data_IF_021052519634
#
_entry.id   IF_021052519634
#
_cell.length_a   1.000
_cell.length_b   1.000
_cell.length_c   1.000
_cell.angle_alpha   90.00
_cell.angle_beta   90.00
_cell.angle_gamma   90.00
#
_symmetry.space_group_name_H-M   'P 1'
#
loop_
_entity.id
_entity.type
_entity.pdbx_description
1 polymer ?
#
# COMPACT_ATOMS: atom_id res chain seq x y z
N UNK A 1 -12.67 6.15 -6.22
CA UNK A 1 -12.14 7.79 -6.10
C UNK A 1 -10.70 7.80 -6.12
N UNK A 2 -10.36 8.91 -6.19
CA UNK A 2 -9.49 9.69 -6.74
C UNK A 2 -9.51 11.51 -6.29
N UNK A 3 -8.40 12.06 -5.25
CA UNK A 3 -8.31 13.18 -5.28
C UNK A 3 -6.84 13.87 -5.51
N UNK A 4 -7.21 14.57 -6.52
CA UNK A 4 -6.01 15.68 -6.74
C UNK A 4 -6.42 17.12 -6.05
N UNK A 5 -5.22 17.70 -5.56
CA UNK A 5 -5.26 18.63 -4.92
C UNK A 5 -3.80 19.90 -4.98
N UNK A 6 -3.62 20.73 -5.38
CA UNK A 6 -2.88 21.40 -6.01
C UNK A 6 -3.08 23.25 -5.09
N UNK A 7 -1.80 23.09 -4.66
CA UNK A 7 -1.70 24.04 -3.44
C UNK A 7 0.07 25.20 -3.92
N UNK A 8 -0.68 26.36 -4.19
CA UNK A 8 0.57 27.23 -4.50
C UNK A 8 0.34 28.70 -3.37
N UNK A 9 1.85 29.20 -2.85
CA UNK A 9 1.99 29.89 -2.14
C UNK A 9 3.52 30.73 -2.41
N UNK A 10 3.14 31.71 -2.55
CA UNK A 10 4.37 32.47 -3.06
C UNK A 10 5.36 31.89 -4.40
N UNK A 11 6.43 31.37 -3.58
CA UNK A 11 7.38 30.46 -4.70
C UNK A 11 7.41 29.04 -4.16
N UNK A 12 6.36 28.43 -3.29
CA UNK A 12 6.06 27.44 -2.84
C UNK A 12 5.05 26.50 -3.42
N UNK A 13 5.02 25.31 -4.17
CA UNK A 13 3.95 24.11 -4.82
C UNK A 13 3.84 22.91 -3.91
N UNK A 14 2.74 22.54 -3.65
CA UNK A 14 2.29 21.02 -2.98
C UNK A 14 1.40 20.59 -4.20
N UNK A 15 1.71 19.62 -4.88
CA UNK A 15 1.17 18.54 -5.40
C UNK A 15 0.62 17.48 -4.21
N UNK A 16 -1.17 16.92 -4.53
CA UNK A 16 -1.39 15.96 -3.97
C UNK A 16 -2.20 14.94 -4.76
N UNK A 17 -1.94 13.60 -4.57
CA UNK A 17 -3.05 12.77 -5.42
C UNK A 17 -2.93 11.48 -4.22
N UNK A 18 -4.44 11.20 -3.65
CA UNK A 18 -4.98 10.30 -3.25
C UNK A 18 -5.62 9.25 -3.85
N UNK A 19 -5.41 7.93 -3.70
CA UNK A 19 -6.57 7.24 -4.48
C UNK A 19 -7.07 6.06 -3.24
N UNK A 20 -8.01 5.51 -4.01
CA UNK A 20 -9.00 4.88 -2.68
C UNK A 20 -10.08 3.65 -3.62
N UNK A 21 -10.54 3.00 -3.00
CA UNK A 21 -11.95 1.92 -3.18
C UNK A 21 -12.90 2.24 -1.83
N UNK A 22 -13.81 2.85 -2.13
CA UNK A 22 -14.68 2.62 -0.42
C UNK A 22 -15.45 1.81 -0.43
N UNK A 23 -15.85 1.00 -1.42
CA UNK A 23 -16.17 -0.37 -1.10
C UNK A 23 -15.35 -1.78 -1.67
N UNK A 24 -14.71 -2.46 -1.39
CA UNK A 24 -14.15 -4.16 -2.13
C UNK A 24 -14.11 -5.14 -1.33
N UNK A 25 -14.94 -5.90 -1.19
CA UNK A 25 -14.77 -7.40 -0.58
C UNK A 25 -13.99 -8.62 -1.56
N UNK A 26 -13.07 -9.41 -0.59
CA UNK A 26 -11.89 -9.71 -1.00
C UNK A 26 -11.73 -11.18 0.08
N UNK A 27 -11.94 -11.94 -1.44
CA UNK A 27 -11.65 -13.54 -0.39
C UNK A 27 -10.39 -14.11 -0.58
N UNK A 28 -9.74 -13.72 0.90
CA UNK A 28 -7.82 -14.33 0.63
C UNK A 28 -7.85 -15.84 1.10
N UNK A 29 -7.49 -16.52 -0.33
CA UNK A 29 -8.14 -18.35 0.37
C UNK A 29 -6.55 -19.18 -0.51
N UNK A 30 -5.84 -18.08 -0.69
CA UNK A 30 -4.81 -18.65 -1.42
C UNK A 30 -3.88 -19.41 -0.10
N UNK A 31 -2.50 -20.46 -0.80
CA UNK A 31 -2.09 -20.83 -0.38
C UNK A 31 -1.14 -20.54 0.90
N UNK A 32 -0.64 -19.01 0.86
CA UNK A 32 0.34 -18.38 1.14
C UNK A 32 -0.92 -17.72 2.78
N UNK A 33 -2.47 -17.44 2.20
CA UNK A 33 -2.89 -16.87 3.35
C UNK A 33 -3.32 -17.95 4.43
N UNK A 34 -2.96 -19.45 4.31
CA UNK A 34 -3.30 -20.41 5.70
C UNK A 34 -2.32 -20.86 5.90
N UNK A 35 -2.10 -20.42 7.37
CA UNK A 35 -1.16 -21.46 8.02
C UNK A 35 -0.79 -22.99 7.74
N UNK A 36 0.38 -23.31 7.87
CA UNK A 36 1.36 -24.57 7.07
C UNK A 36 0.41 -25.38 5.77
N UNK A 37 -0.38 -24.28 5.01
CA UNK A 37 -0.71 -24.89 3.92
C UNK A 37 -0.20 -25.91 3.01
N UNK A 38 1.13 -25.60 2.76
CA UNK A 38 1.72 -26.60 1.91
C UNK A 38 3.23 -26.43 2.60
N UNK A 39 4.03 -27.60 2.25
CA UNK A 39 5.57 -28.52 2.97
C UNK A 39 6.33 -26.63 2.35
N UNK A 40 6.07 -25.95 0.97
CA UNK A 40 7.06 -25.10 0.37
C UNK A 40 6.93 -23.62 0.94
N UNK A 41 6.12 -23.48 1.73
CA UNK A 41 5.51 -21.93 2.17
C UNK A 41 5.66 -21.91 3.66
N UNK A 42 6.64 -20.70 3.85
CA UNK A 42 6.52 -20.79 5.02
C UNK A 42 5.67 -20.27 6.21
N UNK A 43 5.61 -20.47 7.82
CA UNK A 43 4.49 -19.62 8.64
C UNK A 43 4.85 -18.27 8.24
N UNK A 44 4.28 -17.28 8.01
CA UNK A 44 4.08 -16.10 8.22
C UNK A 44 4.28 -15.66 9.94
N UNK A 45 4.83 -14.40 10.29
CA UNK A 45 4.15 -14.07 11.21
C UNK A 45 3.34 -14.40 12.11
N UNK A 46 2.45 -13.36 11.07
CA UNK A 46 0.69 -13.63 11.87
C UNK A 46 0.13 -14.70 11.98
N UNK A 47 0.52 -15.43 11.40
CA UNK A 47 0.05 -16.79 11.23
C UNK A 47 0.30 -17.63 12.88
N UNK A 48 1.53 -16.91 13.40
CA UNK A 48 2.07 -17.53 14.72
C UNK A 48 0.95 -16.87 15.48
N UNK A 49 1.01 -15.54 15.59
CA UNK A 49 0.00 -14.83 16.71
C UNK A 49 -1.91 -15.02 16.20
N UNK A 50 -1.86 -15.32 15.34
CA UNK A 50 -3.65 -15.02 14.76
C UNK A 50 -4.38 -16.41 14.20
N UNK A 51 -3.60 -17.71 14.30
CA UNK A 51 -3.95 -18.97 14.27
C UNK A 51 -4.43 -19.71 15.74
N UNK A 52 -5.69 -20.26 15.16
CA UNK A 52 -6.56 -20.92 17.08
C UNK A 52 -5.49 -22.19 16.91
N UNK A 53 -5.33 -21.60 18.87
CA UNK A 53 -4.89 -22.78 19.58
C UNK A 53 -5.50 -22.74 20.76
N UNK A 54 -5.39 -23.90 22.00
CA UNK A 54 -6.24 -23.42 22.80
C UNK A 54 -6.48 -22.56 23.95
N UNK A 55 -4.83 -21.98 24.18
CA UNK A 55 -4.85 -20.54 24.68
C UNK A 55 -5.39 -19.33 24.12
N UNK A 56 -5.51 -19.66 22.61
CA UNK A 56 -6.17 -18.44 21.46
C UNK A 56 -7.23 -18.88 20.79
N UNK A 57 -8.58 -18.72 21.69
CA UNK A 57 -9.94 -19.53 20.72
C UNK A 57 -10.78 -18.75 19.95
N UNK A 58 -10.05 -17.18 20.16
CA UNK A 58 -10.27 -16.18 19.30
C UNK A 58 -9.88 -16.06 18.02
N UNK A 59 -8.78 -16.98 17.89
CA UNK A 59 -7.99 -16.23 16.88
C UNK A 59 -8.64 -16.23 15.31
N UNK A 60 -8.11 -15.84 14.04
CA UNK A 60 -9.41 -15.15 13.30
C UNK A 60 -8.44 -16.25 12.02
N UNK A 61 -7.32 -16.97 12.69
CA UNK A 61 -7.12 -18.18 11.40
C UNK A 61 -7.57 -19.46 11.76
N UNK A 62 -7.89 -20.25 11.17
CA UNK A 62 -7.59 -22.10 11.92
C UNK A 62 -6.88 -22.54 12.41
N UNK A 63 -6.73 -23.43 12.92
CA UNK A 63 -5.54 -24.32 13.77
C UNK A 63 -4.76 -24.39 12.64
N UNK A 64 -3.28 -24.70 12.81
CA UNK A 64 -1.91 -24.84 12.21
C UNK A 64 -1.80 -26.06 11.81
N UNK A 65 -2.45 -27.10 10.69
CA UNK A 65 -1.91 -28.49 10.24
C UNK A 65 -1.43 -28.51 9.18
N UNK A 66 -0.40 -29.56 8.60
CA UNK A 66 -0.02 -29.52 8.11
C UNK A 66 -0.80 -30.75 6.95
N UNK A 67 -1.33 -30.64 5.43
CA UNK A 67 -1.94 -31.11 4.50
C UNK A 67 -3.62 -31.02 5.10
N UNK A 68 -4.14 -30.70 5.75
CA UNK A 68 -5.57 -30.27 6.34
C UNK A 68 -6.11 -29.31 5.25
N UNK A 69 -6.90 -29.60 4.39
CA UNK A 69 -7.87 -28.83 3.66
C UNK A 69 -9.33 -28.46 4.34
N UNK A 70 -9.51 -29.41 5.24
CA UNK A 70 -11.05 -28.91 5.69
C UNK A 70 -11.54 -27.12 6.09
N UNK A 71 -10.70 -26.64 5.97
CA UNK A 71 -10.87 -25.19 6.34
C UNK A 71 -10.35 -24.47 4.98
N UNK A 72 -9.92 -25.17 4.23
CA UNK A 72 -9.37 -24.28 2.73
C UNK A 72 -10.53 -24.79 1.48
N UNK A 73 -10.05 -23.46 1.00
CA UNK A 73 -10.55 -23.82 -0.48
C UNK A 73 -12.14 -23.28 -0.02
N UNK A 74 -12.50 -23.40 1.10
CA UNK A 74 -13.95 -23.78 0.73
C UNK A 74 -14.39 -21.53 1.20
N UNK A 75 -15.26 -21.13 0.24
CA UNK A 75 -15.80 -19.80 0.24
C UNK A 75 -16.27 -19.16 1.23
N UNK A 76 -16.26 -18.51 2.68
CA UNK A 76 -17.01 -18.41 3.91
C UNK A 76 -16.78 -17.11 4.54
N UNK A 77 -18.36 -16.32 4.89
CA UNK A 77 -18.28 -15.11 5.28
C UNK A 77 -16.99 -14.93 6.53
N UNK A 78 -16.48 -15.70 7.02
CA UNK A 78 -15.67 -15.38 8.16
C UNK A 78 -13.90 -15.01 7.42
N UNK A 79 -13.61 -15.33 5.75
CA UNK A 79 -12.90 -15.13 5.57
C UNK A 79 -12.80 -14.14 3.94
N UNK A 80 -13.81 -14.25 3.89
CA UNK A 80 -14.33 -12.64 3.17
C UNK A 80 -13.69 -11.38 4.21
N UNK A 81 -12.90 -10.72 3.20
CA UNK A 81 -12.09 -9.44 3.77
C UNK A 81 -12.82 -8.39 3.27
N UNK A 82 -12.78 -7.31 4.02
CA UNK A 82 -12.98 -5.97 3.37
C UNK A 82 -11.40 -5.37 2.81
N UNK A 83 -11.18 -5.15 1.49
CA UNK A 83 -10.18 -4.38 1.15
C UNK A 83 -10.54 -3.48 0.40
N UNK A 84 -11.50 -2.40 1.16
CA UNK A 84 -11.30 -0.98 0.85
C UNK A 84 -10.22 -0.42 1.23
N UNK A 85 -9.58 0.58 0.89
CA UNK A 85 -8.28 1.30 1.23
C UNK A 85 -8.43 3.01 0.54
N UNK A 86 -7.71 3.93 1.24
CA UNK A 86 -7.20 4.84 0.66
C UNK A 86 -5.77 5.38 0.81
N UNK A 87 -5.42 5.49 -0.43
CA UNK A 87 -3.64 5.46 -0.61
C UNK A 87 -3.20 6.75 -0.59
N UNK A 88 -2.19 7.64 -0.29
CA UNK A 88 -1.16 8.62 -0.68
C UNK A 88 -0.52 8.25 -2.10
N UNK A 89 -1.14 8.71 -3.15
CA UNK A 89 -0.20 7.97 -4.04
C UNK A 89 1.09 8.56 -4.64
N UNK A 90 0.63 10.28 -4.08
CA UNK A 90 2.00 10.96 -4.77
C UNK A 90 1.43 12.27 -3.75
N UNK A 91 3.08 12.54 -3.34
CA UNK A 91 3.12 13.84 -2.72
C UNK A 91 4.30 15.08 -3.53
N UNK A 92 4.14 15.99 -3.41
CA UNK A 92 5.12 16.96 -4.39
C UNK A 92 5.61 18.14 -3.58
N UNK A 93 6.51 18.55 -3.01
CA UNK A 93 6.59 19.46 -2.51
C UNK A 93 7.80 20.71 -3.22
N UNK A 94 7.57 21.69 -3.56
CA UNK A 94 8.75 22.51 -4.45
C UNK A 94 8.69 23.73 -4.16
N UNK A 95 10.15 23.83 -4.49
CA UNK A 95 10.46 25.52 -4.32
C UNK A 95 10.44 26.03 -5.84
N UNK A 96 9.78 27.08 -6.33
CA UNK A 96 10.39 27.79 -7.55
C UNK A 96 11.82 29.31 -6.91
N UNK A 97 12.98 28.79 -7.66
CA UNK A 97 13.90 29.71 -7.04
C UNK A 97 13.10 31.22 -7.53
N UNK A 98 13.46 32.31 -6.80
CA UNK A 98 13.43 33.39 -7.26
C UNK A 98 14.46 33.71 -8.60
N UNK A 99 13.38 34.92 -9.19
CA UNK A 99 14.55 35.66 -10.29
C UNK A 99 15.04 36.05 -10.49
N UNK A 100 15.21 37.16 -9.49
CA UNK A 100 17.08 37.36 -9.05
C UNK A 100 18.03 36.57 -8.84
N UNK A 101 18.03 35.29 -8.61
CA UNK A 101 19.06 34.49 -8.56
C UNK A 101 19.17 33.29 -9.58
N UNK A 102 17.98 33.30 -10.62
CA UNK A 102 18.19 32.29 -11.75
C UNK A 102 18.60 33.33 -12.72
N UNK A 103 18.52 34.62 -13.38
CA UNK A 103 18.53 35.67 -13.94
C UNK A 103 20.07 35.60 -14.18
N UNK A 104 20.87 35.64 -13.14
CA UNK A 104 22.16 35.99 -13.04
C UNK A 104 22.95 34.36 -13.85
N UNK A 105 22.48 33.21 -13.87
CA UNK A 105 22.92 32.48 -14.32
C UNK A 105 21.92 31.77 -15.88
N UNK A 106 21.46 33.08 -16.50
CA UNK A 106 20.73 32.83 -18.14
C UNK A 106 19.49 31.54 -18.06
N UNK A 107 18.98 31.28 -16.95
CA UNK A 107 18.13 30.48 -16.96
C UNK A 107 16.58 31.39 -16.77
N UNK A 108 15.79 30.25 -17.30
CA UNK A 108 14.42 31.55 -17.47
C UNK A 108 13.42 30.55 -15.92
N UNK A 109 13.32 29.61 -16.01
CA UNK A 109 12.87 28.83 -14.87
C UNK A 109 13.89 28.13 -14.09
N UNK A 110 13.46 28.19 -12.61
CA UNK A 110 14.20 26.58 -11.88
C UNK A 110 13.72 26.82 -10.57
N UNK A 111 13.09 25.50 -10.33
CA UNK A 111 12.62 24.61 -9.14
C UNK A 111 13.28 23.17 -8.68
N UNK A 112 13.37 23.57 -7.14
CA UNK A 112 14.08 22.43 -6.37
C UNK A 112 12.58 22.09 -6.00
N UNK A 113 12.65 20.33 -5.95
CA UNK A 113 11.09 19.30 -5.54
C UNK A 113 11.61 18.33 -4.82
N UNK A 114 11.11 17.71 -3.81
CA UNK A 114 11.13 16.67 -3.49
C UNK A 114 9.91 15.85 -3.48
N UNK A 115 9.57 14.65 -4.07
CA UNK A 115 8.49 14.00 -3.68
C UNK A 115 8.88 12.46 -3.21
N UNK A 116 7.28 12.01 -2.86
CA UNK A 116 6.54 10.86 -2.33
C UNK A 116 5.82 10.23 -3.09
N UNK A 117 6.28 8.67 -3.00
CA UNK A 117 5.18 7.50 -4.01
C UNK A 117 4.74 6.82 -2.16
N UNK A 118 3.49 6.60 -2.84
CA UNK A 118 2.74 5.34 -1.81
C UNK A 118 3.17 5.46 -0.35
N UNK A 119 3.43 6.63 0.18
CA UNK A 119 3.55 7.12 1.56
C UNK A 119 3.22 6.43 2.70
N UNK A 120 1.86 6.22 2.41
CA UNK A 120 0.61 5.94 3.50
C UNK A 120 -0.23 5.29 3.06
N UNK A 121 -0.98 4.36 3.26
CA UNK A 121 -2.62 4.07 3.23
C UNK A 121 -2.91 3.58 4.45
N UNK A 122 -4.64 3.73 4.63
CA UNK A 122 -5.66 3.32 4.78
C UNK A 122 -6.33 2.00 4.50
N UNK A 123 -6.09 0.91 5.32
CA UNK A 123 -6.92 -0.48 4.87
C UNK A 123 -7.31 -0.97 5.76
N UNK A 124 -8.63 -1.82 5.89
CA UNK A 124 -9.01 -2.69 6.66
C UNK A 124 -8.82 -4.01 6.13
N UNK A 125 -7.97 -4.77 5.10
CA UNK A 125 -7.38 -5.56 5.34
C UNK A 125 -6.67 -6.70 6.15
N UNK A 126 -6.92 -7.10 6.86
CA UNK A 126 -6.25 -8.29 7.54
C UNK A 126 -4.61 -9.00 7.16
N UNK A 127 -3.60 -9.05 7.58
CA UNK A 127 -2.70 -9.50 7.32
C UNK A 127 -1.35 -8.61 6.24
N UNK A 128 -0.36 -9.25 6.04
CA UNK A 128 0.92 -8.60 5.17
C UNK A 128 -0.19 -8.06 3.93
N UNK A 129 -0.87 -7.87 3.26
CA UNK A 129 -1.86 -7.86 1.74
C UNK A 129 -1.73 -6.44 1.60
N UNK A 130 -1.39 -6.26 0.59
CA UNK A 130 -1.54 -4.67 -0.20
C UNK A 130 -2.95 -4.89 -0.38
N UNK A 131 -3.88 -4.03 -0.24
CA UNK A 131 -5.21 -4.19 -0.69
C UNK A 131 -5.41 -3.38 -2.02
N UNK A 132 -4.50 -3.19 -2.52
CA UNK A 132 -4.39 -2.89 -3.99
C UNK A 132 -4.51 -3.78 -5.37
N UNK A 133 -3.16 -4.77 -4.56
CA UNK A 133 -2.84 -5.92 -5.02
C UNK A 133 -4.23 -7.37 -5.07
N UNK A 134 -4.79 -6.50 -4.17
CA UNK A 134 -5.72 -7.73 -3.87
C UNK A 134 -7.04 -8.34 -5.02
N UNK A 135 -7.01 -9.02 -5.80
CA UNK A 135 -8.06 -9.33 -6.78
C UNK A 135 -7.10 -9.87 -7.97
N UNK A 136 -6.21 -10.32 -8.05
CA UNK A 136 -5.29 -11.23 -9.20
C UNK A 136 -4.91 -12.35 -8.02
N UNK A 137 -3.30 -12.74 -8.81
CA UNK A 137 -2.85 -13.82 -7.72
C UNK A 137 -2.00 -13.09 -6.90
N UNK A 138 -2.49 -12.53 -5.71
CA UNK A 138 -2.67 -11.27 -4.56
C UNK A 138 -1.80 -11.39 -4.04
N UNK A 139 -1.61 -12.82 -3.27
CA UNK A 139 -0.54 -13.33 -2.10
C UNK A 139 1.06 -13.11 -2.79
N UNK A 140 1.07 -13.21 -4.58
CA UNK A 140 2.45 -13.53 -4.78
C UNK A 140 2.58 -12.35 -5.86
N UNK A 141 1.88 -11.09 -5.46
CA UNK A 141 2.46 -9.52 -6.53
C UNK A 141 3.10 -8.64 -4.99
N UNK A 142 4.18 -8.69 -5.50
CA UNK A 142 5.48 -7.90 -4.75
C UNK A 142 4.75 -6.32 -4.33
N UNK A 143 4.17 -6.23 -2.86
CA UNK A 143 3.91 -4.79 -2.22
C UNK A 143 4.57 -3.34 -2.90
N UNK A 144 3.16 -2.38 -3.24
CA UNK A 144 3.93 -1.11 -3.94
C UNK A 144 4.69 -0.71 -2.81
N UNK A 145 6.13 -0.35 -3.62
CA UNK A 145 7.14 0.54 -2.30
C UNK A 145 6.79 2.02 -2.50
N UNK A 146 7.26 2.50 -1.25
CA UNK A 146 7.71 3.37 -0.89
C UNK A 146 8.84 4.16 -1.45
N UNK A 147 8.64 5.07 -2.43
CA UNK A 147 9.67 6.12 -3.12
C UNK A 147 10.13 7.08 -2.81
N UNK A 148 11.37 7.87 -2.66
CA UNK A 148 11.37 9.02 -2.44
C UNK A 148 12.27 9.90 -2.73
N UNK A 149 11.69 11.07 -3.71
CA UNK A 149 12.73 11.59 -4.91
C UNK A 149 13.11 12.66 -4.48
N UNK A 150 14.19 13.45 -5.20
CA UNK A 150 14.95 14.90 -5.07
C UNK A 150 15.20 15.07 -6.51
N UNK A 151 14.94 16.39 -6.84
CA UNK A 151 14.75 16.63 -8.24
C UNK A 151 15.07 18.13 -8.09
N UNK A 152 15.45 18.32 -9.76
CA UNK A 152 15.53 20.22 -9.69
C UNK A 152 15.14 20.04 -11.76
N UNK A 153 14.57 21.10 -12.10
CA UNK A 153 14.28 21.89 -12.79
C UNK A 153 14.39 22.49 -13.28
N UNK A 154 15.07 22.71 -14.65
CA UNK A 154 15.66 23.61 -14.96
C UNK A 154 15.40 24.35 -16.46
N UNK A 155 14.88 25.77 -16.63
CA UNK A 155 14.32 25.58 -18.24
C UNK A 155 15.17 26.87 -18.57
N UNK A 156 16.10 26.87 -19.55
CA UNK A 156 16.89 28.15 -20.26
C UNK A 156 16.08 29.08 -20.93
#
# INVERSE_FOLDING_TARGET
YGITANFTYKNYYLNLFMQGVGKRDFWLGDEAFWPAATQYYNAQTWHVYDSWTPENPGAYLPIARATDSRNRGVYTDRYLQNASYCRMKNITLGWNLPKQWISKINLSNASIYVSGENLFEFTKIKGPYDPEAAGGNGVMLYPFMRTYSLGINLTF
#
